data_IF_732490861186
#
_entry.id   IF_732490861186
#
_cell.length_a   1.000
_cell.length_b   1.000
_cell.length_c   1.000
_cell.angle_alpha   90.00
_cell.angle_beta   90.00
_cell.angle_gamma   90.00
#
_symmetry.space_group_name_H-M   'P 1'
#
loop_
_entity.id
_entity.type
_entity.pdbx_description
1 polymer ?
#
# COMPACT_ATOMS: atom_id res chain seq x y z
N UNK A 1 -33.52 24.59 -49.07
CA UNK A 1 -32.44 23.73 -48.59
C UNK A 1 -31.27 23.93 -48.08
N UNK A 2 -30.59 24.58 -48.43
CA UNK A 2 -29.03 25.14 -47.63
C UNK A 2 -29.50 25.72 -45.95
N UNK A 3 -30.30 26.36 -45.46
CA UNK A 3 -30.75 27.44 -44.88
C UNK A 3 -31.34 26.35 -43.66
N UNK A 4 -32.13 25.09 -44.37
CA UNK A 4 -32.22 24.22 -43.24
C UNK A 4 -31.50 23.04 -42.48
N UNK A 5 -29.82 23.36 -43.27
CA UNK A 5 -29.22 22.17 -42.89
C UNK A 5 -27.84 23.62 -42.01
N UNK A 6 -28.12 24.94 -42.69
CA UNK A 6 -27.33 25.45 -41.72
C UNK A 6 -27.62 25.86 -39.85
N UNK A 7 -29.30 25.88 -39.68
CA UNK A 7 -30.14 25.67 -38.53
C UNK A 7 -29.46 24.91 -37.88
N UNK A 8 -30.06 23.45 -38.62
CA UNK A 8 -29.56 22.00 -38.01
C UNK A 8 -27.92 22.25 -37.31
N UNK A 9 -27.15 22.52 -37.98
CA UNK A 9 -25.58 22.53 -37.89
C UNK A 9 -25.65 23.31 -36.86
N UNK A 10 -25.97 24.15 -36.95
CA UNK A 10 -25.67 25.85 -35.46
C UNK A 10 -26.84 25.18 -34.31
N UNK A 11 -27.77 24.83 -34.22
CA UNK A 11 -28.30 23.93 -33.39
C UNK A 11 -27.28 23.05 -32.32
N UNK A 12 -26.59 22.09 -33.41
CA UNK A 12 -25.97 20.92 -32.95
C UNK A 12 -24.89 21.61 -31.89
N UNK A 13 -24.24 22.43 -32.88
CA UNK A 13 -23.04 22.92 -32.01
C UNK A 13 -22.84 23.53 -31.04
N UNK A 14 -23.99 24.80 -31.28
CA UNK A 14 -24.32 25.05 -29.79
C UNK A 14 -24.54 24.49 -28.80
N UNK A 15 -25.48 23.26 -28.83
CA UNK A 15 -25.74 22.39 -27.94
C UNK A 15 -24.98 21.31 -27.45
N UNK A 16 -24.41 21.10 -28.55
CA UNK A 16 -23.14 19.49 -28.32
C UNK A 16 -21.42 20.57 -27.64
N UNK A 17 -21.73 21.97 -28.15
CA UNK A 17 -20.63 22.90 -27.50
C UNK A 17 -21.08 23.12 -25.81
N UNK A 18 -22.00 23.77 -25.44
CA UNK A 18 -23.20 24.13 -24.09
C UNK A 18 -22.36 22.96 -23.14
N UNK A 19 -22.89 21.41 -23.75
CA UNK A 19 -23.11 20.26 -23.32
C UNK A 19 -21.71 19.95 -23.32
N UNK A 20 -20.70 20.32 -23.66
CA UNK A 20 -19.28 19.68 -23.75
C UNK A 20 -18.45 20.75 -22.85
N UNK A 21 -18.95 21.90 -22.58
CA UNK A 21 -18.41 22.96 -21.67
C UNK A 21 -19.13 22.70 -20.03
N UNK A 22 -20.01 22.42 -20.13
CA UNK A 22 -20.65 21.93 -18.91
C UNK A 22 -20.04 20.78 -18.29
N UNK A 23 -20.14 19.92 -18.92
CA UNK A 23 -19.43 18.71 -18.47
C UNK A 23 -18.31 18.50 -18.38
N UNK A 24 -17.42 20.16 -18.57
CA UNK A 24 -16.03 19.92 -18.35
C UNK A 24 -15.47 20.72 -17.05
N UNK A 25 -16.44 22.09 -16.83
CA UNK A 25 -16.41 22.85 -15.62
C UNK A 25 -17.57 22.16 -14.30
N UNK A 26 -18.06 21.26 -15.26
CA UNK A 26 -18.82 20.57 -14.07
C UNK A 26 -18.38 19.26 -13.61
N UNK A 27 -16.94 19.18 -14.27
CA UNK A 27 -16.86 17.49 -13.64
C UNK A 27 -16.17 17.58 -12.03
N UNK A 28 -16.82 17.34 -11.28
CA UNK A 28 -17.00 16.55 -9.97
C UNK A 28 -15.98 15.68 -10.41
N UNK A 29 -15.08 14.82 -9.71
CA UNK A 29 -14.45 14.12 -9.70
C UNK A 29 -15.19 13.58 -8.79
N UNK A 30 -15.56 12.23 -8.68
CA UNK A 30 -16.33 11.07 -8.11
C UNK A 30 -15.77 10.70 -6.94
N UNK A 31 -14.53 10.57 -7.43
CA UNK A 31 -13.65 9.99 -6.11
C UNK A 31 -13.82 10.63 -5.13
N UNK A 32 -13.82 10.41 -3.48
CA UNK A 32 -14.01 11.24 -2.67
C UNK A 32 -12.34 11.82 -2.48
N UNK A 33 -12.25 13.13 -2.32
CA UNK A 33 -10.67 13.41 -1.79
C UNK A 33 -9.85 13.01 -0.78
N UNK A 34 -10.50 12.48 0.41
CA UNK A 34 -10.18 11.68 1.46
C UNK A 34 -9.28 10.23 1.15
N UNK A 35 -9.86 9.64 0.10
CA UNK A 35 -9.47 8.10 -0.43
C UNK A 35 -7.99 8.53 -1.08
N UNK A 36 -8.06 9.30 -1.85
CA UNK A 36 -6.67 9.71 -2.32
C UNK A 36 -5.59 10.23 -1.10
N UNK A 37 -5.74 10.71 -0.55
CA UNK A 37 -5.27 11.24 0.27
C UNK A 37 -4.83 10.09 1.65
N UNK A 38 -5.64 9.37 1.90
CA UNK A 38 -5.37 8.37 2.06
C UNK A 38 -4.48 6.94 1.68
N UNK A 39 -5.07 6.79 0.32
CA UNK A 39 -3.88 6.01 -0.84
C UNK A 39 -2.73 6.64 -0.89
N UNK A 40 -2.59 8.06 -0.82
CA UNK A 40 -1.01 8.13 -0.90
C UNK A 40 -0.11 8.44 0.62
N UNK A 41 -1.19 8.03 1.53
CA UNK A 41 -0.20 7.42 2.88
C UNK A 41 0.12 5.89 2.64
N UNK A 42 -0.56 5.50 2.01
CA UNK A 42 -0.21 3.87 1.86
C UNK A 42 1.14 3.82 1.54
N UNK A 43 1.90 2.34 1.53
CA UNK A 43 2.80 1.98 0.82
C UNK A 43 3.17 1.81 -0.73
N UNK A 44 1.39 1.64 -1.50
CA UNK A 44 1.47 1.82 -2.50
C UNK A 44 1.68 0.36 -3.21
N UNK A 45 2.14 -0.51 -2.34
CA UNK A 45 2.43 -2.20 -2.40
C UNK A 45 2.07 -3.06 -2.98
N UNK A 46 0.48 -2.84 -3.04
CA UNK A 46 -0.69 -3.58 -3.65
C UNK A 46 -0.83 -5.07 -2.98
N UNK A 47 -0.18 -5.88 -1.94
CA UNK A 47 0.34 -6.78 -1.29
C UNK A 47 -0.33 -7.54 -1.16
N UNK A 48 -2.20 -7.18 -0.61
CA UNK A 48 -2.99 -7.82 0.08
C UNK A 48 -3.08 -8.36 1.51
N UNK A 49 -1.89 -8.13 2.12
CA UNK A 49 -1.60 -8.61 3.56
C UNK A 49 -3.14 -8.12 4.60
N UNK A 50 -3.66 -6.52 4.32
CA UNK A 50 -4.52 -6.37 5.15
C UNK A 50 -6.04 -6.84 4.58
N UNK A 51 -6.24 -8.08 3.47
CA UNK A 51 -7.29 -8.81 3.09
C UNK A 51 -8.55 -7.58 1.79
N UNK A 52 -7.35 -6.43 1.22
CA UNK A 52 -8.30 -5.95 0.44
C UNK A 52 -7.37 -6.45 -0.74
N UNK A 53 -8.38 -5.92 -2.18
CA UNK A 53 -7.25 -6.37 -3.27
C UNK A 53 -6.29 -5.25 -3.69
N UNK A 54 -6.50 -3.76 -3.07
CA UNK A 54 -4.95 -3.14 -3.33
C UNK A 54 -5.21 -1.89 -2.37
N UNK A 55 -4.54 -1.27 -2.59
CA UNK A 55 -4.02 0.17 -1.70
C UNK A 55 -5.47 0.89 -1.65
N UNK A 56 -5.45 1.49 -2.87
CA UNK A 56 -7.44 2.09 -2.76
C UNK A 56 -8.19 1.62 -2.36
N UNK A 57 -8.48 0.15 -2.53
CA UNK A 57 -9.47 -0.53 -1.71
C UNK A 57 -9.33 -0.74 -0.06
N UNK A 58 -8.03 -0.86 0.40
CA UNK A 58 -7.73 -0.36 1.92
C UNK A 58 -8.51 0.81 1.95
N UNK A 59 -8.13 1.92 1.28
CA UNK A 59 -8.22 3.52 1.79
C UNK A 59 -9.86 3.87 1.74
N UNK A 60 -10.74 3.39 0.64
CA UNK A 60 -12.00 2.92 0.31
C UNK A 60 -12.64 2.42 1.93
N UNK A 61 -12.02 1.27 1.89
CA UNK A 61 -12.64 0.95 3.66
C UNK A 61 -12.44 1.30 4.59
N UNK A 62 -11.53 1.96 5.10
CA UNK A 62 -10.69 2.68 6.08
C UNK A 62 -11.61 4.45 6.22
N UNK A 63 -12.41 5.02 4.91
CA UNK A 63 -13.40 6.05 5.15
C UNK A 63 -15.14 5.73 5.11
N UNK A 64 -14.78 4.11 4.50
CA UNK A 64 -15.85 3.49 5.62
C UNK A 64 -16.23 3.23 6.69
N UNK A 65 -15.09 3.46 7.54
CA UNK A 65 -15.01 2.62 8.61
C UNK A 65 -15.06 1.03 8.79
N UNK A 66 -15.18 0.62 7.72
CA UNK A 66 -14.76 -0.83 7.34
C UNK A 66 -13.69 -1.52 7.55
N UNK A 67 -12.93 -0.99 7.47
CA UNK A 67 -11.33 -1.59 8.15
C UNK A 67 -10.72 -0.50 9.33
N UNK A 68 -10.05 -1.06 10.30
CA UNK A 68 -9.29 -0.04 10.85
C UNK A 68 -8.35 0.09 10.93
N UNK A 69 -7.81 1.47 11.32
CA UNK A 69 -6.47 2.43 11.00
C UNK A 69 -5.32 1.70 11.33
N UNK A 70 -5.62 -0.15 11.59
CA UNK A 70 -4.47 -0.86 12.28
C UNK A 70 -4.41 -1.70 10.77
N UNK A 71 -5.17 -1.73 9.85
CA UNK A 71 -4.86 -2.77 9.37
C UNK A 71 -4.27 -2.68 7.97
N UNK A 72 -2.71 -2.38 7.75
CA UNK A 72 -1.74 -2.20 7.19
C UNK A 72 -0.16 -2.71 7.62
N UNK A 73 0.03 -4.37 7.72
CA UNK A 73 0.89 -4.17 8.42
C UNK A 73 2.13 -4.18 7.79
N UNK A 74 2.61 -4.03 6.30
CA UNK A 74 3.87 -3.39 6.31
C UNK A 74 3.92 -1.37 6.38
N UNK A 75 2.86 -1.05 6.88
CA UNK A 75 2.92 0.50 7.22
C UNK A 75 3.84 0.68 8.25
N UNK A 76 2.97 -0.61 9.31
CA UNK A 76 3.68 -0.33 11.00
C UNK A 76 2.79 0.86 11.91
N UNK A 77 3.29 1.21 12.70
CA UNK A 77 2.71 2.16 13.74
C UNK A 77 3.06 3.70 13.51
N UNK A 78 3.88 3.65 12.32
CA UNK A 78 3.95 5.29 11.83
C UNK A 78 2.66 5.15 10.41
N UNK A 79 2.31 4.72 9.83
CA UNK A 79 1.04 4.60 9.22
C UNK A 79 -0.38 4.87 10.09
N UNK A 80 -0.48 3.49 11.10
CA UNK A 80 -1.66 3.58 11.62
C UNK A 80 -1.95 5.04 12.84
N UNK A 81 -0.86 5.77 13.51
CA UNK A 81 -0.80 6.90 13.67
C UNK A 81 -1.31 8.00 13.06
N UNK A 82 -0.58 8.56 11.33
CA UNK A 82 -1.03 9.20 10.80
C UNK A 82 -2.31 9.00 10.61
N UNK A 83 -2.94 8.05 9.59
CA UNK A 83 -4.15 7.65 9.54
C UNK A 83 -5.44 7.71 10.96
N UNK A 84 -4.75 7.36 11.87
CA UNK A 84 -5.73 8.13 13.36
C UNK A 84 -6.26 9.29 13.50
N UNK A 85 -4.80 9.90 12.71
CA UNK A 85 -4.64 11.69 12.84
C UNK A 85 -5.87 12.06 12.01
N UNK A 86 -5.73 11.66 11.42
CA UNK A 86 -6.44 12.12 9.61
C UNK A 86 -8.07 11.60 9.40
N UNK A 87 -8.57 10.67 10.05
CA UNK A 87 -9.67 10.03 10.50
C UNK A 87 -10.74 10.49 11.68
N UNK A 88 -9.70 10.82 12.84
CA UNK A 88 -10.01 11.64 13.98
C UNK A 88 -10.40 10.21 14.41
N UNK A 89 -9.68 9.37 14.61
CA UNK A 89 -10.65 7.94 15.30
C UNK A 89 -9.22 7.88 16.12
N UNK A 90 -9.36 7.06 17.55
CA UNK A 90 -8.63 6.94 18.94
C UNK A 90 -7.75 5.76 17.51
N UNK A 91 -6.35 5.55 18.55
CA UNK A 91 -5.35 4.58 18.20
C UNK A 91 -4.86 3.90 19.28
N UNK A 92 -5.20 2.52 19.47
CA UNK A 92 -5.06 1.54 20.15
C UNK A 92 -3.93 0.74 19.83
N UNK A 93 -2.50 1.55 20.71
CA UNK A 93 -1.42 1.43 19.83
C UNK A 93 -0.91 -0.15 20.71
N UNK A 94 -1.72 -0.64 21.47
CA UNK A 94 -1.44 -1.95 21.98
C UNK A 94 -1.95 -3.27 21.09
N UNK A 95 -2.74 -2.65 20.21
CA UNK A 95 -2.76 -3.94 19.18
C UNK A 95 -1.80 -3.96 17.97
N UNK A 96 -0.90 -3.08 17.88
CA UNK A 96 0.16 -3.43 16.72
C UNK A 96 1.10 -4.73 16.67
N UNK A 97 0.93 -5.61 15.91
CA UNK A 97 1.97 -6.32 15.95
C UNK A 97 3.28 -5.71 15.08
N UNK A 98 4.47 -5.99 15.47
CA UNK A 98 5.59 -6.18 14.87
C UNK A 98 5.74 -6.36 13.75
N UNK A 99 6.26 -6.02 12.74
CA UNK A 99 6.00 -6.41 11.02
C UNK A 99 6.98 -7.21 11.08
N UNK A 100 6.99 -8.71 10.35
CA UNK A 100 7.31 -9.72 10.13
C UNK A 100 8.20 -9.19 8.83
N UNK A 101 9.68 -9.93 9.20
CA UNK A 101 10.61 -9.56 7.97
C UNK A 101 11.43 -10.83 8.06
N UNK A 102 11.31 -11.10 6.74
CA UNK A 102 12.29 -12.00 5.74
C UNK A 102 13.48 -12.20 6.60
N UNK A 103 14.19 -13.78 6.49
CA UNK A 103 15.36 -13.46 7.40
C UNK A 103 15.97 -14.85 6.68
N UNK A 104 17.21 -14.98 5.92
CA UNK A 104 17.89 -15.86 5.61
C UNK A 104 18.86 -16.62 6.44
N UNK A 105 19.26 -17.90 6.09
CA UNK A 105 20.00 -18.17 6.72
C UNK A 105 21.30 -18.62 6.14
N UNK A 106 22.40 -18.11 6.36
CA UNK A 106 23.33 -17.63 5.75
C UNK A 106 24.05 -19.55 5.40
N UNK A 107 24.07 -20.43 6.52
CA UNK A 107 24.73 -21.42 6.66
C UNK A 107 23.71 -22.72 5.60
N UNK A 108 22.70 -22.20 4.93
CA UNK A 108 21.84 -23.26 3.89
C UNK A 108 21.95 -22.60 2.58
N UNK A 109 21.85 -21.34 2.85
CA UNK A 109 21.76 -20.67 1.48
C UNK A 109 22.86 -20.91 0.32
N UNK A 110 22.13 -21.52 -1.01
CA UNK A 110 23.31 -21.95 -1.70
C UNK A 110 23.59 -20.87 -3.11
N UNK A 111 22.68 -19.54 -2.91
CA UNK A 111 22.74 -18.52 -4.17
C UNK A 111 21.95 -18.53 -5.49
N UNK A 112 21.30 -19.74 -5.24
CA UNK A 112 20.46 -19.84 -6.37
C UNK A 112 19.38 -18.89 -6.96
N UNK A 113 19.45 -17.38 -6.32
CA UNK A 113 18.72 -16.28 -6.95
C UNK A 113 17.01 -16.24 -7.22
N UNK A 114 16.69 -17.51 -6.68
CA UNK A 114 15.21 -17.46 -6.96
C UNK A 114 14.26 -16.08 -5.93
N UNK A 115 14.43 -16.47 -4.95
CA UNK A 115 14.44 -15.66 -3.65
C UNK A 115 14.09 -14.10 -4.52
N UNK A 116 15.45 -13.32 -5.00
CA UNK A 116 15.23 -12.35 -5.01
C UNK A 116 14.11 -12.07 -6.59
N UNK A 117 13.91 -13.10 -7.40
CA UNK A 117 13.09 -12.88 -8.75
C UNK A 117 11.64 -12.52 -7.96
N UNK A 118 11.51 -13.19 -6.75
CA UNK A 118 10.43 -13.73 -6.23
C UNK A 118 9.98 -12.44 -5.14
N UNK A 119 10.49 -11.93 -4.94
CA UNK A 119 10.72 -10.51 -4.14
C UNK A 119 10.13 -9.26 -4.34
N UNK A 120 9.30 -8.81 -4.54
CA UNK A 120 8.13 -7.66 -5.58
C UNK A 120 9.22 -6.21 -4.43
N UNK A 121 9.42 -5.76 -4.09
CA UNK A 121 10.37 -4.94 -3.12
C UNK A 121 11.53 -4.70 -3.64
N UNK A 122 12.27 -5.74 -4.06
CA UNK A 122 13.70 -5.78 -4.51
C UNK A 122 14.44 -5.79 -3.26
N UNK A 123 13.97 -6.49 -1.61
CA UNK A 123 14.32 -6.46 -1.02
C UNK A 123 15.47 -7.52 -0.70
N UNK A 124 15.80 -8.50 -1.38
CA UNK A 124 16.90 -9.36 -1.27
C UNK A 124 18.23 -8.71 -2.00
N UNK A 125 19.20 -9.21 -2.04
CA UNK A 125 20.50 -8.33 -2.14
C UNK A 125 21.06 -9.64 -2.00
N UNK A 126 22.04 -10.44 -3.28
CA UNK A 126 22.92 -11.15 -3.49
C UNK A 126 23.11 -11.74 -4.96
N UNK A 127 24.00 -12.34 -4.87
CA UNK A 127 24.39 -12.96 -6.81
C UNK A 127 24.51 -14.15 -6.71
N UNK A 128 24.88 -14.98 -7.76
CA UNK A 128 24.53 -16.29 -8.03
C UNK A 128 25.59 -16.48 -7.59
N UNK A 129 25.75 -17.77 -6.34
CA UNK A 129 26.31 -18.44 -5.94
C UNK A 129 27.02 -17.66 -4.55
N UNK A 130 26.18 -16.71 -4.16
CA UNK A 130 26.27 -15.95 -2.79
C UNK A 130 25.29 -16.14 -2.01
N UNK A 131 25.90 -16.17 -0.67
CA UNK A 131 24.72 -15.58 0.37
C UNK A 131 23.88 -14.38 0.23
N UNK A 132 22.83 -14.82 0.17
CA UNK A 132 21.55 -13.37 -0.05
C UNK A 132 21.20 -12.92 1.37
N UNK A 133 21.05 -11.61 1.36
CA UNK A 133 20.49 -11.22 2.92
C UNK A 133 19.50 -10.42 1.98
N UNK A 134 18.31 -9.78 3.40
CA UNK A 134 17.47 -9.21 3.07
C UNK A 134 17.43 -7.66 3.86
N UNK A 135 17.33 -6.54 3.32
CA UNK A 135 17.33 -5.40 3.47
C UNK A 135 16.00 -4.93 4.37
N UNK A 136 15.54 -4.87 5.82
CA UNK A 136 14.71 -5.04 6.76
C UNK A 136 13.31 -3.71 6.04
N UNK A 137 14.36 -2.54 5.57
CA UNK A 137 13.42 -1.51 5.18
C UNK A 137 12.79 -1.45 4.09
N UNK A 138 13.33 -2.60 3.22
CA UNK A 138 12.74 -2.70 1.86
C UNK A 138 11.65 -4.17 2.31
N UNK A 139 11.80 -4.71 3.11
CA UNK A 139 10.97 -5.92 3.06
C UNK A 139 10.26 -5.63 4.08
N UNK A 140 8.79 -6.29 3.34
CA UNK A 140 7.48 -5.65 3.44
C UNK A 140 6.23 -7.05 4.01
N UNK A 141 7.58 -8.50 4.47
CA UNK A 141 6.63 -9.44 4.93
C UNK A 141 5.84 -10.57 4.06
N UNK A 142 6.02 -9.89 2.95
CA UNK A 142 4.73 -10.65 1.71
C UNK A 142 5.18 -12.45 1.84
N UNK A 143 6.14 -12.70 2.35
CA UNK A 143 6.27 -14.62 2.35
C UNK A 143 6.65 -14.99 0.89
N UNK A 144 6.63 -14.35 -0.08
CA UNK A 144 6.72 -15.11 -1.75
C UNK A 144 8.09 -15.56 -1.85
N UNK A 145 9.18 -15.26 -0.89
CA UNK A 145 10.76 -15.55 -0.51
C UNK A 145 10.74 -17.12 -0.25
N UNK A 146 9.92 -17.15 0.79
CA UNK A 146 9.63 -18.45 1.07
C UNK A 146 9.23 -19.48 0.61
N UNK A 147 8.61 -19.44 -0.13
CA UNK A 147 7.66 -20.34 -1.41
C UNK A 147 8.04 -20.74 -2.28
N UNK A 148 9.55 -19.61 -3.04
CA UNK A 148 9.95 -19.46 -3.72
C UNK A 148 11.64 -20.29 -3.53
N UNK A 149 12.20 -20.39 -2.54
CA UNK A 149 13.28 -20.56 -1.91
C UNK A 149 13.27 -22.24 -1.90
N UNK A 150 14.03 -23.01 -2.71
CA UNK A 150 14.18 -24.71 -2.72
C UNK A 150 15.04 -25.37 -1.79
N UNK A 151 15.77 -24.49 -0.71
CA UNK A 151 16.68 -24.97 0.49
C UNK A 151 16.12 -24.71 1.50
N UNK A 152 14.31 -24.30 1.61
CA UNK A 152 13.38 -23.28 2.66
C UNK A 152 14.63 -22.91 3.70
N UNK A 153 15.48 -21.96 3.26
CA UNK A 153 16.27 -21.12 4.53
C UNK A 153 16.09 -19.71 4.92
N UNK A 154 14.38 -19.59 4.61
CA UNK A 154 14.17 -18.80 4.76
C UNK A 154 12.95 -18.30 6.10
N UNK A 155 13.10 -17.49 6.30
CA UNK A 155 11.95 -17.51 7.75
C UNK A 155 11.34 -15.91 8.18
N UNK A 156 10.05 -16.07 8.33
CA UNK A 156 9.62 -14.71 9.22
C UNK A 156 9.54 -14.72 10.01
N UNK A 157 10.58 -13.52 10.53
CA UNK A 157 10.46 -13.10 12.27
C UNK A 157 10.09 -11.82 12.47
N UNK A 158 10.01 -11.51 13.41
CA UNK A 158 9.20 -10.19 14.03
C UNK A 158 10.93 -9.30 13.59
N UNK A 159 10.17 -7.99 13.06
CA UNK A 159 11.69 -6.76 13.19
C UNK A 159 11.90 -6.93 14.32
N UNK A 160 13.51 -6.62 14.24
CA UNK A 160 14.15 -6.39 15.90
C UNK A 160 14.29 -4.86 15.95
N UNK A 161 13.42 -4.49 17.15
CA UNK A 161 14.02 -3.37 17.80
C UNK A 161 15.32 -2.66 17.39
N UNK A 162 15.36 -1.27 16.74
CA UNK A 162 16.19 -0.36 16.54
C UNK A 162 15.47 0.72 17.35
N UNK A 163 16.92 1.57 17.10
CA UNK A 163 16.93 2.94 18.06
C UNK A 163 15.58 4.21 16.67
N UNK A 164 15.79 3.32 15.68
CA UNK A 164 15.00 4.14 14.34
C UNK A 164 13.34 3.79 14.51
N UNK A 165 13.15 2.34 15.05
CA UNK A 165 11.87 1.86 15.02
C UNK A 165 11.10 1.98 16.61
N UNK A 166 11.97 2.09 17.53
CA UNK A 166 11.62 2.22 18.97
C UNK A 166 10.66 3.06 19.30
N UNK A 167 9.88 2.77 19.90
CA UNK A 167 8.28 3.51 20.35
C UNK A 167 9.08 3.67 21.96
N UNK A 168 8.14 4.74 22.13
CA UNK A 168 7.65 4.55 24.45
C UNK A 168 6.44 4.07 24.12
N UNK A 169 6.68 2.89 24.89
CA UNK A 169 4.91 2.55 24.86
C UNK A 169 4.40 3.17 26.13
N UNK A 170 3.27 3.72 25.20
CA UNK A 170 2.07 4.53 26.22
C UNK A 170 1.59 3.72 27.80
N UNK A 171 2.28 4.45 28.68
CA UNK A 171 2.11 3.88 30.07
C UNK A 171 0.64 3.91 30.09
N UNK A 172 -0.01 2.61 31.10
CA UNK A 172 -1.23 2.47 31.06
C UNK A 172 -1.82 3.70 32.08
N UNK A 173 -3.22 4.46 31.94
CA UNK A 173 -3.22 5.06 32.81
C UNK A 173 -4.08 4.69 33.98
N UNK A 174 -3.40 5.11 34.92
CA UNK A 174 -3.65 3.90 36.44
C UNK A 174 -5.59 4.53 36.81
#
# INVERSE_FOLDING_TARGET
MLDAILVLALMGLLLGGGLGLAARYLAVSQENPLIKEIEALLPGSQCGQCGYPGCSAAADALVEGSAAVTCCPPGGAALAERLAELLGVPLDASALAAPMLARIDAAECTGCTRCFRACPTDAIVGANGQIHCVLSNACIGCSKCLEACPEDCIALAPQTLTLDHWRWAKPRAA
#
